data_IF_456363156482
#
_entry.id   IF_456363156482
#
_cell.length_a   1.000
_cell.length_b   1.000
_cell.length_c   1.000
_cell.angle_alpha   90.00
_cell.angle_beta   90.00
_cell.angle_gamma   90.00
#
_symmetry.space_group_name_H-M   'P 1'
#
loop_
_entity.id
_entity.type
_entity.pdbx_description
1 polymer ?
#
# COMPACT_ATOMS: atom_id res chain seq x y z
N UNK A 1 5.86 2.33 -31.96
CA UNK A 1 4.88 3.07 -30.37
C UNK A 1 5.30 3.86 -30.30
N UNK A 2 4.23 4.58 -29.54
CA UNK A 2 5.44 6.05 -28.25
C UNK A 2 5.22 5.13 -27.09
N UNK A 3 6.71 5.76 -26.45
CA UNK A 3 6.39 5.03 -24.92
C UNK A 3 4.58 5.43 -24.28
N UNK A 4 4.71 4.55 -23.06
CA UNK A 4 3.52 5.08 -22.28
C UNK A 4 3.23 5.89 -21.00
N UNK A 5 2.64 7.26 -20.99
CA UNK A 5 2.51 8.30 -20.29
C UNK A 5 1.56 7.77 -19.25
N UNK A 6 2.46 8.31 -17.89
CA UNK A 6 1.46 7.95 -16.71
C UNK A 6 0.20 8.70 -16.77
N UNK A 7 -1.19 8.86 -16.50
CA UNK A 7 -1.80 9.80 -16.31
C UNK A 7 -2.71 9.83 -15.24
N UNK A 8 -2.53 8.91 -14.18
CA UNK A 8 -3.18 9.15 -12.89
C UNK A 8 -2.21 8.04 -11.91
N UNK A 9 -2.66 8.53 -10.87
CA UNK A 9 -1.79 7.50 -9.02
C UNK A 9 -2.82 7.79 -8.57
N UNK A 10 -3.12 6.24 -8.19
CA UNK A 10 -4.31 6.52 -6.91
C UNK A 10 -3.30 5.56 -5.96
N UNK A 11 -4.23 5.53 -4.83
CA UNK A 11 -3.40 4.62 -3.48
C UNK A 11 -4.95 4.19 -2.83
N UNK A 12 -5.12 3.00 -2.81
CA UNK A 12 -6.60 2.33 -2.01
C UNK A 12 -6.00 1.93 -0.68
N UNK A 13 -6.31 2.40 -0.03
CA UNK A 13 -6.08 1.95 1.90
C UNK A 13 -7.43 0.56 1.93
N UNK A 14 -6.84 0.14 2.89
CA UNK A 14 -7.68 -1.05 2.84
C UNK A 14 -7.27 -1.65 4.46
N UNK A 15 -8.33 -2.16 5.79
CA UNK A 15 -8.01 -2.72 6.31
C UNK A 15 -8.40 -3.94 6.86
N UNK A 16 -7.94 -5.01 7.25
CA UNK A 16 -7.54 -6.49 7.66
C UNK A 16 -7.11 -6.68 8.96
N UNK A 17 -8.28 -7.87 9.83
CA UNK A 17 -8.76 -8.82 10.99
C UNK A 17 -8.20 -9.79 10.61
N UNK A 18 -6.73 -10.13 11.64
CA UNK A 18 -6.05 -11.65 11.66
C UNK A 18 -6.34 -12.18 12.68
N UNK A 19 -6.39 -12.85 12.96
CA UNK A 19 -7.05 -14.08 14.02
C UNK A 19 -5.93 -14.23 15.06
N UNK A 20 -5.80 -14.93 15.73
CA UNK A 20 -4.53 -15.24 16.71
C UNK A 20 -3.45 -15.12 16.30
N UNK A 21 -3.08 -13.50 15.59
CA UNK A 21 -1.92 -13.13 15.21
C UNK A 21 -1.68 -11.85 16.65
N UNK A 22 -0.44 -11.73 17.35
CA UNK A 22 -0.45 -10.72 18.10
C UNK A 22 1.06 -9.91 17.93
N UNK A 23 1.50 -9.31 18.80
CA UNK A 23 2.77 -8.68 18.37
C UNK A 23 3.77 -9.05 20.15
N UNK A 24 5.04 -9.20 19.64
CA UNK A 24 5.74 -9.34 20.89
C UNK A 24 6.54 -8.40 21.98
N UNK A 25 6.75 -8.39 22.94
CA UNK A 25 7.17 -7.58 23.76
C UNK A 25 7.66 -6.00 23.44
N UNK A 26 8.40 -5.95 22.03
CA UNK A 26 8.82 -4.76 21.83
C UNK A 26 7.90 -4.35 20.85
N UNK A 27 6.45 -4.95 20.26
CA UNK A 27 5.11 -4.25 20.07
C UNK A 27 5.46 -4.20 18.57
N UNK A 28 6.26 -4.79 17.62
CA UNK A 28 6.07 -4.71 16.27
C UNK A 28 6.65 -6.17 15.01
N UNK A 29 6.87 -7.10 16.23
CA UNK A 29 7.49 -8.50 15.18
C UNK A 29 5.98 -9.20 15.89
N UNK A 30 5.57 -9.55 14.70
CA UNK A 30 4.50 -10.55 14.62
C UNK A 30 4.83 -11.94 14.98
N UNK A 31 3.87 -12.57 16.22
CA UNK A 31 4.15 -13.52 17.10
C UNK A 31 2.81 -14.49 16.42
N UNK A 32 2.71 -15.62 16.77
CA UNK A 32 1.36 -16.57 17.14
C UNK A 32 0.86 -16.22 18.46
N UNK A 33 0.10 -15.46 18.37
CA UNK A 33 -1.01 -14.82 19.88
C UNK A 33 -2.48 -15.90 20.09
N UNK A 34 -3.23 -17.06 20.62
CA UNK A 34 -4.14 -17.67 20.70
C UNK A 34 -5.06 -16.76 21.25
N UNK A 35 -6.01 -16.47 20.32
CA UNK A 35 -7.65 -15.66 20.72
C UNK A 35 -7.25 -14.13 20.62
N UNK A 36 -5.93 -13.59 20.25
CA UNK A 36 -5.76 -12.13 19.99
C UNK A 36 -6.06 -11.93 18.46
N UNK A 37 -6.39 -10.69 18.24
CA UNK A 37 -7.33 -10.14 16.85
C UNK A 37 -6.11 -8.88 16.40
N UNK A 38 -5.29 -8.95 15.41
CA UNK A 38 -4.86 -7.86 15.09
C UNK A 38 -5.32 -7.12 14.23
N UNK A 39 -5.80 -5.85 13.73
CA UNK A 39 -5.77 -5.38 13.07
C UNK A 39 -4.36 -4.25 11.95
N UNK A 40 -5.12 -4.63 10.86
CA UNK A 40 -3.98 -4.26 10.06
C UNK A 40 -4.27 -3.16 8.68
N UNK A 41 -3.72 -1.58 8.51
CA UNK A 41 -4.07 -1.48 7.50
C UNK A 41 -3.18 -1.78 6.34
N UNK A 42 -3.30 -1.98 5.19
CA UNK A 42 -3.11 -1.64 3.94
C UNK A 42 -3.02 -0.76 2.80
N UNK A 43 -1.91 -0.37 2.08
CA UNK A 43 -2.28 0.15 1.09
C UNK A 43 -1.89 -0.77 -0.45
N UNK A 44 -2.32 0.04 -1.64
CA UNK A 44 -2.33 -0.37 -2.54
C UNK A 44 -1.98 0.58 -3.56
N UNK A 45 -0.41 1.04 -4.26
CA UNK A 45 -0.41 2.22 -5.42
C UNK A 45 -1.03 1.18 -6.43
N UNK A 46 -1.56 2.25 -7.23
CA UNK A 46 -2.32 1.94 -8.66
C UNK A 46 -1.58 3.17 -9.68
N UNK A 47 -0.60 2.82 -10.59
CA UNK A 47 -0.46 3.70 -11.98
C UNK A 47 -1.23 3.50 -12.86
N UNK A 48 -2.04 4.28 -13.47
CA UNK A 48 -2.93 3.95 -15.03
C UNK A 48 -1.92 5.71 -15.84
N UNK A 49 -1.78 4.42 -16.88
CA UNK A 49 -1.11 5.05 -18.64
C UNK A 49 -2.24 5.52 -19.44
N UNK A 50 -1.89 6.31 -20.35
CA UNK A 50 -2.55 6.69 -21.76
C UNK A 50 -3.08 5.11 -22.90
N UNK A 51 -2.02 4.47 -22.33
CA UNK A 51 -2.07 3.41 -23.57
C UNK A 51 -3.23 2.45 -22.72
N UNK A 52 -3.69 2.46 -21.45
CA UNK A 52 -4.79 1.60 -20.84
C UNK A 52 -3.92 0.41 -20.09
N UNK A 53 -2.51 0.77 -19.86
CA UNK A 53 -1.50 -0.16 -19.47
C UNK A 53 -1.61 0.08 -17.60
N UNK A 54 -2.11 -0.65 -16.69
CA UNK A 54 -1.92 -0.56 -15.16
C UNK A 54 -1.25 -1.30 -14.55
N UNK A 55 -0.18 -0.32 -13.45
CA UNK A 55 0.83 -1.00 -12.82
C UNK A 55 0.38 -1.37 -11.65
N UNK A 56 0.07 -2.05 -10.35
CA UNK A 56 -0.60 -2.28 -8.86
C UNK A 56 0.66 -2.88 -8.20
N UNK A 57 0.84 -2.10 -7.06
CA UNK A 57 1.86 -2.44 -5.93
C UNK A 57 0.94 -2.37 -4.74
N UNK A 58 0.69 -3.94 -4.05
CA UNK A 58 0.70 -4.34 -2.90
C UNK A 58 1.66 -4.07 -1.87
N UNK A 59 1.58 -2.79 -0.74
CA UNK A 59 2.78 -2.79 0.15
C UNK A 59 2.70 -1.41 0.26
N UNK A 60 3.86 -0.25 1.23
CA UNK A 60 4.13 0.70 1.50
C UNK A 60 3.14 0.87 2.47
N UNK A 61 3.83 2.25 3.15
CA UNK A 61 2.83 2.36 4.52
C UNK A 61 2.55 4.36 3.55
N UNK A 62 2.03 4.84 4.76
CA UNK A 62 1.48 6.26 4.53
C UNK A 62 2.87 7.08 4.60
N UNK A 63 3.76 6.88 4.87
CA UNK A 63 5.29 7.96 5.22
C UNK A 63 6.08 7.92 3.84
N UNK A 64 5.73 6.57 2.96
CA UNK A 64 6.32 6.07 1.73
C UNK A 64 5.73 7.34 0.88
N UNK A 65 4.30 7.20 0.81
CA UNK A 65 3.29 7.43 0.10
C UNK A 65 2.75 9.14 0.20
N UNK A 66 3.27 9.67 1.50
CA UNK A 66 3.20 11.18 1.77
C UNK A 66 4.41 11.74 0.80
N UNK A 67 5.38 11.03 0.06
CA UNK A 67 6.04 11.84 -0.45
C UNK A 67 5.48 12.07 -2.20
N UNK A 68 4.37 10.75 -3.15
CA UNK A 68 3.93 10.96 -3.94
C UNK A 68 3.56 12.60 -4.50
N UNK A 69 3.36 13.56 -3.62
CA UNK A 69 2.81 15.17 -4.43
C UNK A 69 3.97 15.40 -4.30
N UNK A 70 5.33 15.23 -4.21
CA UNK A 70 6.46 15.84 -4.96
C UNK A 70 6.97 15.37 -6.22
N UNK A 71 6.43 14.69 -6.75
CA UNK A 71 6.47 14.81 -8.11
C UNK A 71 5.35 14.00 -9.00
N UNK A 72 4.04 14.21 -8.20
CA UNK A 72 2.90 13.83 -9.44
C UNK A 72 2.60 14.83 -9.79
N UNK A 73 3.35 16.49 -9.96
CA UNK A 73 2.75 17.19 -10.71
C UNK A 73 3.95 17.29 -12.29
N UNK A 74 4.75 16.18 -12.59
CA UNK A 74 5.20 15.80 -13.78
C UNK A 74 4.45 15.25 -14.68
N UNK A 75 3.40 14.55 -13.83
CA UNK A 75 2.34 13.29 -14.73
C UNK A 75 1.55 14.47 -15.62
#
# INVERSE_FOLDING_TARGET
>A
MADPIITKIEIHTYESERVNLGKDYNGFNLVYEPGSRIKSQGSILRIETDQGIVGEYAGGGGAEYSTLPTFAHFL
#
